data_IF_446154828328
#
_entry.id   IF_446154828328
#
_cell.length_a   1.000
_cell.length_b   1.000
_cell.length_c   1.000
_cell.angle_alpha   90.00
_cell.angle_beta   90.00
_cell.angle_gamma   90.00
#
_symmetry.space_group_name_H-M   'P 1'
#
loop_
_entity.id
_entity.type
_entity.pdbx_description
1 polymer ?
#
# COMPACT_ATOMS: atom_id res chain seq x y z
N UNK A 1 -22.94 -37.31 29.81
CA UNK A 1 -22.18 -37.18 29.05
C UNK A 1 -22.79 -35.22 28.76
N UNK A 2 -21.88 -34.38 29.08
CA UNK A 2 -22.55 -32.74 29.53
C UNK A 2 -23.00 -32.58 28.28
N UNK A 3 -24.20 -31.48 28.12
CA UNK A 3 -24.78 -31.19 26.74
C UNK A 3 -24.02 -29.40 26.64
N UNK A 4 -23.20 -29.79 25.77
CA UNK A 4 -22.86 -28.23 25.54
C UNK A 4 -23.80 -27.79 24.48
N UNK A 5 -23.90 -26.27 24.71
CA UNK A 5 -24.94 -25.85 24.22
C UNK A 5 -24.42 -24.48 23.38
N UNK A 6 -24.35 -24.21 22.11
CA UNK A 6 -23.76 -23.58 21.51
C UNK A 6 -24.58 -21.82 21.91
N UNK A 7 -23.52 -20.77 22.29
CA UNK A 7 -24.32 -19.58 22.46
C UNK A 7 -23.50 -18.97 21.03
N UNK A 8 -25.12 -18.19 20.42
CA UNK A 8 -24.53 -17.70 19.28
C UNK A 8 -24.13 -16.04 20.02
N UNK A 9 -22.86 -16.06 19.41
CA UNK A 9 -22.21 -14.68 20.00
C UNK A 9 -22.68 -13.47 19.05
N UNK A 10 -23.27 -12.42 19.97
CA UNK A 10 -23.22 -11.52 19.07
C UNK A 10 -22.09 -10.71 18.52
N UNK A 11 -22.73 -10.87 17.02
CA UNK A 11 -21.90 -10.19 16.06
C UNK A 11 -21.79 -8.90 16.08
N UNK A 12 -20.51 -8.44 16.82
CA UNK A 12 -20.67 -6.76 16.67
C UNK A 12 -19.89 -6.21 15.43
N UNK A 13 -20.12 -5.37 15.27
CA UNK A 13 -19.75 -4.19 14.10
C UNK A 13 -18.46 -4.15 13.82
N UNK A 14 -18.06 -4.39 12.65
CA UNK A 14 -16.29 -3.84 12.54
C UNK A 14 -16.50 -2.77 12.78
N UNK A 15 -15.26 -2.32 13.48
CA UNK A 15 -15.05 -0.55 13.84
C UNK A 15 -14.99 -0.16 12.49
N UNK A 16 -15.25 1.30 12.16
CA UNK A 16 -14.92 2.38 11.12
C UNK A 16 -13.68 2.81 11.34
N UNK A 17 -12.31 1.76 10.58
CA UNK A 17 -11.32 2.48 10.91
C UNK A 17 -10.32 3.69 10.07
N UNK A 18 -11.27 3.94 9.14
CA UNK A 18 -11.04 4.92 7.99
C UNK A 18 -11.42 5.85 9.01
N UNK A 19 -12.65 5.86 9.85
CA UNK A 19 -12.69 7.45 10.57
C UNK A 19 -11.81 7.39 11.70
N UNK A 20 -11.86 6.29 12.41
CA UNK A 20 -10.75 6.56 13.86
C UNK A 20 -9.15 7.12 13.05
N UNK A 21 -8.46 6.51 12.16
CA UNK A 21 -7.36 6.66 11.86
C UNK A 21 -7.24 8.51 11.50
N UNK A 22 -8.33 8.95 10.59
CA UNK A 22 -8.59 10.62 9.98
C UNK A 22 -8.12 11.34 11.59
N UNK A 23 -9.13 10.70 12.28
CA UNK A 23 -9.58 11.33 13.60
C UNK A 23 -7.65 11.43 14.08
N UNK A 24 -7.40 10.27 14.49
CA UNK A 24 -6.10 10.36 15.08
C UNK A 24 -4.88 11.04 14.49
N UNK A 25 -4.93 10.84 13.30
CA UNK A 25 -3.99 11.51 12.37
C UNK A 25 -3.97 13.19 12.01
N UNK A 26 -5.49 13.99 12.41
CA UNK A 26 -5.88 15.03 12.15
C UNK A 26 -5.58 16.01 13.71
N UNK A 27 -5.39 14.98 14.88
CA UNK A 27 -5.39 15.56 16.12
C UNK A 27 -3.35 15.54 16.52
N UNK A 28 -2.96 14.28 15.64
CA UNK A 28 -1.40 14.43 15.70
C UNK A 28 -0.85 15.66 14.97
N UNK A 29 -1.28 15.67 13.21
CA UNK A 29 -0.73 16.72 12.87
C UNK A 29 -1.16 17.61 13.66
N UNK A 30 -2.57 17.99 14.60
CA UNK A 30 -2.33 19.61 14.87
C UNK A 30 -1.65 19.83 15.91
N UNK A 31 -1.74 18.63 16.78
CA UNK A 31 -0.39 18.33 17.73
C UNK A 31 1.37 19.04 17.41
N UNK A 32 1.67 18.77 15.97
CA UNK A 32 3.17 18.53 15.49
C UNK A 32 3.21 20.55 15.58
N UNK A 33 2.23 21.20 14.45
CA UNK A 33 1.96 22.59 14.64
C UNK A 33 2.28 23.26 15.15
N UNK A 34 0.95 23.02 16.43
CA UNK A 34 0.69 23.92 17.92
C UNK A 34 2.48 23.25 18.51
N UNK A 35 3.60 22.37 18.27
CA UNK A 35 4.66 22.81 19.31
C UNK A 35 5.32 23.28 18.60
N UNK A 36 5.13 23.36 17.11
CA UNK A 36 6.31 24.15 16.10
C UNK A 36 6.22 25.36 16.52
N UNK A 37 4.57 25.79 16.43
CA UNK A 37 4.85 27.29 16.92
C UNK A 37 5.46 27.83 18.56
N UNK A 38 4.87 26.77 19.17
CA UNK A 38 5.11 27.50 20.48
C UNK A 38 6.62 27.06 20.77
N UNK A 39 7.05 26.01 20.62
CA UNK A 39 8.43 25.74 21.38
C UNK A 39 9.40 25.38 20.46
N UNK A 40 9.16 25.99 19.04
CA UNK A 40 10.26 25.60 18.01
C UNK A 40 10.97 24.42 18.09
N UNK A 41 11.12 23.43 19.42
CA UNK A 41 11.02 22.24 18.90
C UNK A 41 10.06 21.39 19.10
N UNK A 42 9.89 20.17 18.25
CA UNK A 42 8.65 18.74 18.42
C UNK A 42 9.11 17.59 18.81
N UNK A 43 8.52 17.40 19.51
CA UNK A 43 8.36 16.06 20.30
C UNK A 43 8.50 14.97 19.22
N UNK A 44 9.52 13.99 19.46
CA UNK A 44 10.17 12.76 18.76
C UNK A 44 8.78 11.69 18.99
N UNK A 45 7.67 11.95 20.21
CA UNK A 45 6.51 11.19 20.15
C UNK A 45 5.92 11.53 19.48
N UNK A 46 5.48 12.73 18.99
CA UNK A 46 4.05 13.48 18.31
C UNK A 46 4.47 13.60 16.90
N UNK A 47 5.75 12.80 16.22
CA UNK A 47 6.04 12.54 15.13
C UNK A 47 5.82 11.12 14.92
N UNK A 48 5.96 10.46 15.96
CA UNK A 48 5.66 8.64 15.85
C UNK A 48 4.27 8.67 15.78
N UNK A 49 3.54 9.29 16.58
CA UNK A 49 1.74 9.67 16.40
C UNK A 49 1.45 9.36 15.23
N UNK A 50 2.14 10.96 14.55
CA UNK A 50 1.77 11.59 13.03
C UNK A 50 1.92 10.29 12.13
N UNK A 51 3.05 9.75 12.13
CA UNK A 51 3.30 8.66 10.87
C UNK A 51 2.65 7.38 11.14
N UNK A 52 2.99 7.04 12.49
CA UNK A 52 1.65 5.62 12.80
C UNK A 52 0.53 5.55 12.30
N UNK A 53 -0.34 7.16 13.01
CA UNK A 53 -1.13 7.47 12.38
C UNK A 53 -1.90 7.88 10.69
N UNK A 54 -0.79 8.19 10.28
CA UNK A 54 -0.87 8.70 8.68
C UNK A 54 -0.56 7.85 8.07
N UNK A 55 0.09 6.42 8.31
CA UNK A 55 0.64 5.24 7.60
C UNK A 55 -1.21 4.41 7.61
N UNK A 56 -1.19 4.40 9.13
CA UNK A 56 -2.49 3.58 8.81
C UNK A 56 -4.21 4.57 8.51
N UNK A 57 -4.15 5.49 8.25
CA UNK A 57 -5.11 5.84 7.66
C UNK A 57 -5.02 5.93 6.13
N UNK A 58 -4.30 6.20 5.70
CA UNK A 58 -3.63 5.99 4.23
C UNK A 58 -3.97 4.48 3.57
N UNK A 59 -3.37 3.53 4.62
CA UNK A 59 -3.81 1.46 4.04
C UNK A 59 -5.38 1.84 4.08
N UNK A 60 -6.15 2.45 5.13
CA UNK A 60 -7.42 2.30 5.00
C UNK A 60 -8.53 3.36 4.46
N UNK A 61 -7.84 3.98 4.00
CA UNK A 61 -8.23 5.05 2.53
C UNK A 61 -9.07 4.08 1.53
N UNK A 62 -9.93 4.45 0.90
CA UNK A 62 -10.36 3.75 -0.26
C UNK A 62 -9.32 4.06 -1.42
N UNK A 63 -9.22 3.16 -2.38
CA UNK A 63 -8.09 3.20 -3.68
C UNK A 63 -9.27 3.53 -4.71
N UNK A 64 -10.41 4.51 -4.77
CA UNK A 64 -11.13 4.57 -5.98
C UNK A 64 -10.40 5.65 -6.29
N UNK A 65 -9.29 5.06 -7.36
CA UNK A 65 -7.98 6.26 -8.10
C UNK A 65 -8.46 6.64 -9.17
N UNK A 66 -10.25 6.75 -9.20
CA UNK A 66 -10.98 7.22 -10.63
C UNK A 66 -10.73 8.98 -11.17
N UNK A 67 -10.89 9.63 -9.61
CA UNK A 67 -10.77 11.03 -9.78
C UNK A 67 -9.43 11.92 -9.45
N UNK A 68 -9.10 12.01 -10.75
CA UNK A 68 -7.50 12.36 -10.47
C UNK A 68 -7.16 13.35 -9.45
N UNK A 69 -7.80 14.42 -9.26
CA UNK A 69 -8.11 15.49 -7.89
C UNK A 69 -7.79 14.27 -6.45
N UNK A 70 -8.47 13.57 -6.21
CA UNK A 70 -8.89 12.79 -5.56
C UNK A 70 -7.11 11.76 -5.38
N UNK A 71 -6.63 11.07 -6.28
CA UNK A 71 -5.22 10.71 -6.67
C UNK A 71 -4.22 11.67 -6.45
N UNK A 72 -4.48 13.32 -6.46
CA UNK A 72 -3.43 13.46 -6.44
C UNK A 72 -3.40 14.17 -4.68
N UNK A 73 -4.46 14.54 -4.24
CA UNK A 73 -4.43 14.93 -2.59
C UNK A 73 -4.14 13.82 -1.76
N UNK A 74 -4.09 12.45 -2.56
CA UNK A 74 -3.45 10.84 -1.84
C UNK A 74 -1.94 10.73 -2.06
N UNK A 75 -1.61 11.41 -3.38
CA UNK A 75 -0.15 11.60 -3.78
C UNK A 75 0.49 12.18 -2.58
N UNK A 76 -0.03 13.61 -2.27
CA UNK A 76 0.36 14.77 -1.45
C UNK A 76 0.45 14.29 -0.27
N UNK A 77 -0.69 13.41 0.22
CA UNK A 77 -0.23 13.07 1.62
C UNK A 77 0.35 11.90 2.07
N UNK A 78 1.05 10.91 0.51
CA UNK A 78 1.74 10.14 1.31
C UNK A 78 3.14 10.27 0.70
N UNK A 79 3.46 11.51 -0.02
CA UNK A 79 4.48 12.73 0.00
C UNK A 79 4.98 12.91 1.54
N UNK A 80 3.70 13.73 2.12
CA UNK A 80 4.11 14.20 3.58
C UNK A 80 4.36 13.39 4.65
N UNK A 81 3.31 12.38 4.32
CA UNK A 81 3.87 11.29 5.63
C UNK A 81 5.37 10.70 5.16
N UNK A 82 5.68 10.44 3.62
CA UNK A 82 7.44 10.15 3.87
C UNK A 82 7.96 11.24 3.95
N UNK A 83 7.86 12.26 4.00
CA UNK A 83 8.76 13.30 4.87
C UNK A 83 8.75 13.02 6.27
N UNK A 84 8.08 13.31 6.84
CA UNK A 84 7.84 12.62 8.37
C UNK A 84 8.33 11.81 8.64
N UNK A 85 8.60 10.10 8.17
CA UNK A 85 9.58 9.04 8.35
C UNK A 85 10.91 9.57 8.34
N UNK A 86 11.08 10.45 7.21
CA UNK A 86 12.19 10.64 6.76
C UNK A 86 12.75 11.46 7.43
N UNK A 87 12.30 11.63 8.62
CA UNK A 87 13.27 12.83 9.99
C UNK A 87 13.51 11.67 11.18
N UNK A 88 13.18 10.22 10.85
CA UNK A 88 13.32 9.32 12.16
C UNK A 88 14.60 8.24 11.43
N UNK A 89 15.60 8.02 12.71
CA UNK A 89 16.76 6.86 12.45
C UNK A 89 15.86 5.51 12.21
N UNK A 90 16.26 4.83 11.49
CA UNK A 90 16.09 3.48 11.60
C UNK A 90 14.98 2.87 12.83
N UNK A 91 15.91 3.19 13.81
CA UNK A 91 15.86 2.69 15.16
C UNK A 91 14.61 3.22 15.72
N UNK A 92 14.38 4.62 15.71
CA UNK A 92 13.31 5.11 15.88
C UNK A 92 11.81 4.55 15.58
N UNK A 93 12.52 4.13 13.87
CA UNK A 93 11.15 3.83 13.10
C UNK A 93 10.56 2.27 13.42
N UNK A 94 11.71 1.68 13.96
CA UNK A 94 11.41 0.03 14.51
C UNK A 94 10.63 0.06 15.62
N UNK A 95 10.40 1.33 16.25
CA UNK A 95 9.98 1.38 17.92
C UNK A 95 8.45 1.59 17.68
N UNK A 96 8.33 2.17 16.02
CA UNK A 96 6.63 2.24 15.78
C UNK A 96 6.04 1.16 14.52
N UNK A 97 6.78 0.48 14.41
CA UNK A 97 6.61 -0.28 12.97
C UNK A 97 7.70 -1.98 13.40
N UNK A 98 7.45 -2.52 14.43
CA UNK A 98 8.30 -3.39 14.82
C UNK A 98 8.45 -4.55 13.42
N UNK A 99 9.99 -5.06 12.95
CA UNK A 99 10.09 -6.16 11.89
C UNK A 99 9.36 -7.25 12.15
N UNK A 100 8.92 -7.75 10.77
CA UNK A 100 7.97 -9.05 11.31
C UNK A 100 9.18 -10.63 11.29
N UNK A 101 8.63 -11.19 12.46
CA UNK A 101 9.96 -12.14 12.50
C UNK A 101 9.72 -13.14 11.73
N UNK A 102 9.48 -13.12 10.60
CA UNK A 102 9.76 -14.17 9.03
C UNK A 102 11.27 -14.33 8.93
N UNK A 103 11.38 -15.36 8.66
CA UNK A 103 12.84 -15.66 8.31
C UNK A 103 12.85 -16.84 7.04
N UNK A 104 12.20 -17.17 6.20
CA UNK A 104 12.41 -17.76 4.99
C UNK A 104 11.82 -16.98 3.80
N UNK A 105 12.00 -15.80 3.60
CA UNK A 105 11.44 -14.91 2.50
C UNK A 105 12.67 -15.30 1.29
N UNK A 106 14.21 -15.28 1.49
CA UNK A 106 14.59 -15.37 0.76
C UNK A 106 14.57 -16.70 -0.39
N UNK A 107 13.63 -17.58 0.33
CA UNK A 107 13.59 -18.80 -0.53
C UNK A 107 12.50 -18.45 -1.76
N UNK A 108 11.73 -17.59 -0.96
CA UNK A 108 10.85 -17.20 -1.94
C UNK A 108 10.39 -15.66 -2.20
N UNK A 109 11.90 -15.38 -2.92
CA UNK A 109 11.98 -14.13 -3.42
C UNK A 109 11.59 -12.93 -2.31
N UNK A 110 10.86 -13.12 -1.13
CA UNK A 110 10.36 -12.20 -0.42
C UNK A 110 11.33 -11.56 0.60
N UNK A 111 11.12 -10.22 1.26
CA UNK A 111 11.63 -9.58 2.43
C UNK A 111 11.11 -10.51 3.32
N UNK A 112 12.53 -10.59 4.39
CA UNK A 112 12.08 -11.15 5.63
C UNK A 112 12.82 -10.34 7.09
N UNK A 113 12.89 -10.88 8.26
CA UNK A 113 13.67 -10.28 8.61
C UNK A 113 15.28 -10.25 8.73
N UNK A 114 16.00 -10.90 8.24
CA UNK A 114 17.52 -10.91 8.04
C UNK A 114 18.18 -9.85 6.76
N UNK A 115 17.00 -10.06 5.77
CA UNK A 115 16.70 -9.11 4.39
C UNK A 115 16.56 -7.65 5.24
N UNK A 116 15.43 -7.39 6.13
CA UNK A 116 15.59 -6.34 6.39
C UNK A 116 16.49 -5.67 7.86
N UNK A 117 16.99 -6.82 8.53
CA UNK A 117 18.26 -5.82 9.20
C UNK A 117 19.66 -5.55 8.32
N UNK A 118 19.76 -6.62 7.45
CA UNK A 118 21.03 -6.31 6.76
C UNK A 118 21.14 -4.65 5.92
N UNK A 119 19.67 -5.07 5.34
CA UNK A 119 19.39 -3.12 4.42
C UNK A 119 19.79 -2.12 5.81
N UNK A 120 18.89 -2.24 6.71
CA UNK A 120 19.05 -1.07 8.04
C UNK A 120 20.64 -1.56 8.41
N UNK A 121 21.20 -2.43 8.51
CA UNK A 121 22.73 -1.93 9.04
C UNK A 121 23.53 -1.44 7.69
N UNK A 122 23.59 -1.62 6.64
CA UNK A 122 23.93 -0.72 5.50
C UNK A 122 23.45 0.51 5.50
N UNK A 123 22.76 1.08 5.91
CA UNK A 123 22.26 2.39 6.08
C UNK A 123 22.97 3.06 7.38
N UNK A 124 23.01 2.57 8.44
CA UNK A 124 23.05 2.45 9.57
C UNK A 124 21.57 3.07 10.45
N UNK A 125 21.62 2.32 11.59
CA UNK A 125 20.51 2.24 12.58
C UNK A 125 20.77 3.26 13.29
N UNK A 126 21.49 3.98 13.11
CA UNK A 126 21.15 5.62 14.28
C UNK A 126 21.68 6.51 12.72
N UNK A 127 21.79 6.29 11.57
CA UNK A 127 21.49 7.07 10.62
C UNK A 127 20.21 7.68 10.48
N UNK A 128 19.88 8.66 10.30
CA UNK A 128 18.92 9.32 9.43
C UNK A 128 18.05 9.00 8.15
N UNK A 129 17.23 8.34 8.13
CA UNK A 129 16.21 7.66 6.77
C UNK A 129 16.49 9.11 5.45
N UNK A 130 15.92 9.80 5.74
CA UNK A 130 15.85 11.24 5.08
C UNK A 130 15.47 10.78 3.51
N UNK A 131 16.42 10.87 2.37
CA UNK A 131 15.59 11.06 0.74
C UNK A 131 15.67 9.53 0.99
N UNK A 132 16.41 9.04 1.60
CA UNK A 132 16.58 7.30 1.06
C UNK A 132 14.90 6.62 1.51
N UNK A 133 14.17 7.70 2.43
CA UNK A 133 12.83 6.94 2.70
C UNK A 133 11.96 5.78 1.92
N UNK A 134 12.42 5.48 0.71
CA UNK A 134 11.46 5.20 -0.92
C UNK A 134 12.31 3.79 -0.57
N UNK A 135 13.31 3.63 -0.55
CA UNK A 135 14.40 2.86 -0.82
C UNK A 135 14.09 1.77 0.68
N UNK A 136 14.23 2.22 2.46
CA UNK A 136 14.20 2.38 3.16
C UNK A 136 12.80 0.98 3.39
N UNK A 137 11.65 1.99 3.27
CA UNK A 137 10.47 1.49 3.44
C UNK A 137 10.18 0.22 2.43
N UNK A 138 10.52 0.12 1.28
CA UNK A 138 10.74 -0.75 0.12
C UNK A 138 11.37 -1.80 0.78
N UNK A 139 12.88 -2.18 1.54
CA UNK A 139 13.23 -3.07 2.09
C UNK A 139 12.65 -3.58 3.47
N UNK A 140 11.56 -2.98 4.30
CA UNK A 140 11.08 -3.14 5.51
C UNK A 140 9.88 -4.28 5.36
N UNK A 141 10.24 -5.32 5.84
CA UNK A 141 9.54 -6.28 6.23
C UNK A 141 8.58 -6.34 7.29
N UNK A 142 6.93 -5.80 7.31
CA UNK A 142 6.43 -5.04 8.07
C UNK A 142 5.33 -5.27 7.69
N UNK A 143 4.18 -6.60 6.99
CA UNK A 143 2.97 -6.66 6.24
C UNK A 143 1.82 -6.33 6.46
N UNK A 144 1.66 -5.86 7.99
CA UNK A 144 0.26 -5.15 8.14
C UNK A 144 0.22 -3.28 8.27
N UNK A 145 1.31 -2.64 8.18
CA UNK A 145 1.09 -1.60 8.00
C UNK A 145 2.37 -0.71 6.85
N UNK A 146 3.21 -1.87 6.75
CA UNK A 146 4.49 -0.51 5.50
C UNK A 146 4.38 -1.07 4.66
N UNK A 147 4.12 -2.10 3.99
CA UNK A 147 3.99 -3.19 3.35
C UNK A 147 2.77 -2.91 2.31
N UNK A 148 1.79 -2.59 2.79
CA UNK A 148 1.02 -1.94 2.72
C UNK A 148 0.37 -0.67 2.00
N UNK A 149 1.21 0.42 2.91
CA UNK A 149 1.55 1.38 2.77
C UNK A 149 2.37 1.53 1.41
N UNK A 150 3.25 1.01 1.13
CA UNK A 150 4.21 1.09 0.16
C UNK A 150 3.38 0.78 -1.20
N UNK A 151 3.00 -0.66 -1.00
CA UNK A 151 1.70 -0.95 -2.08
C UNK A 151 0.83 0.18 -2.37
N UNK A 152 0.10 1.15 -1.79
CA UNK A 152 -0.66 2.11 -1.41
C UNK A 152 0.09 3.38 -2.35
N UNK A 153 1.25 3.43 -2.40
CA UNK A 153 2.13 4.50 -2.80
C UNK A 153 2.49 4.15 -3.98
N UNK A 154 2.69 3.14 -4.50
CA UNK A 154 3.14 2.67 -5.93
C UNK A 154 1.58 2.67 -6.53
N UNK A 155 0.74 2.24 -5.99
CA UNK A 155 -0.93 2.30 -6.75
C UNK A 155 -1.24 3.56 -7.32
N UNK A 156 -1.19 4.52 -6.43
CA UNK A 156 -0.82 6.02 -6.21
C UNK A 156 -0.66 6.15 -7.44
N UNK A 157 0.87 6.29 -7.42
CA UNK A 157 1.65 6.80 -8.58
C UNK A 157 1.71 6.52 -10.12
N UNK A 158 1.37 5.00 -9.82
CA UNK A 158 0.48 4.51 -11.06
C UNK A 158 -0.40 4.58 -11.49
N UNK A 159 -1.50 5.41 -10.87
CA UNK A 159 -3.54 6.30 -11.39
C UNK A 159 -2.84 7.40 -12.03
N UNK A 160 -1.56 8.40 -11.32
CA UNK A 160 -1.22 9.41 -11.58
C UNK A 160 -0.66 9.32 -13.07
N UNK A 161 0.21 8.48 -13.45
CA UNK A 161 1.18 8.38 -14.75
C UNK A 161 0.01 8.18 -15.58
N UNK A 162 -1.22 7.03 -15.30
CA UNK A 162 -2.03 6.82 -16.24
C UNK A 162 -2.81 8.00 -16.10
N UNK A 163 -3.59 8.91 -15.72
CA UNK A 163 -4.22 9.82 -15.75
C UNK A 163 -3.44 11.29 -16.83
N UNK A 164 -1.86 10.86 -16.76
CA UNK A 164 -1.42 11.74 -17.28
C UNK A 164 -0.99 10.94 -18.90
N UNK A 165 -1.58 10.09 -19.02
CA UNK A 165 -1.50 9.25 -20.51
C UNK A 165 -0.17 8.58 -20.25
N UNK A 166 0.08 8.51 -19.72
CA UNK A 166 1.32 7.56 -19.38
C UNK A 166 0.98 5.58 -19.55
N UNK A 167 1.97 5.43 -19.57
CA UNK A 167 2.00 3.82 -18.94
C UNK A 167 2.22 3.85 -17.39
N UNK A 168 1.22 2.56 -17.18
CA UNK A 168 1.45 2.00 -14.99
C UNK A 168 2.73 2.04 -15.29
N UNK A 169 3.20 1.77 -14.14
CA UNK A 169 4.57 0.93 -13.65
C UNK A 169 4.51 -0.18 -14.23
N UNK A 170 3.53 -1.30 -14.23
CA UNK A 170 3.73 -2.41 -14.12
C UNK A 170 3.91 -2.58 -15.84
N UNK A 171 3.10 -1.90 -16.48
CA UNK A 171 3.27 -1.47 -17.83
C UNK A 171 4.24 -1.79 -18.42
N UNK A 172 5.34 -0.27 -17.77
CA UNK A 172 6.57 0.09 -18.40
C UNK A 172 7.13 -1.20 -17.60
N UNK A 173 7.39 -1.96 -16.73
CA UNK A 173 8.42 -2.99 -15.96
C UNK A 173 8.02 -4.00 -17.25
N UNK A 174 6.72 -4.92 -17.39
CA UNK A 174 6.49 -5.86 -18.22
C UNK A 174 7.39 -5.45 -20.04
N UNK A 175 7.23 -4.03 -20.46
CA UNK A 175 7.24 -3.79 -21.65
C UNK A 175 9.15 -4.03 -21.27
N UNK A 176 9.97 -3.57 -20.97
CA UNK A 176 11.30 -3.33 -20.17
C UNK A 176 11.80 -5.00 -20.54
N UNK A 177 10.84 -6.07 -20.06
CA UNK A 177 11.34 -7.51 -20.19
C UNK A 177 10.94 -7.86 -21.12
N UNK A 178 10.13 -7.28 -22.00
CA UNK A 178 9.67 -8.28 -23.38
C UNK A 178 8.66 -8.65 -23.25
N UNK A 179 7.60 -8.26 -22.48
CA UNK A 179 6.64 -9.14 -22.36
C UNK A 179 5.29 -8.12 -22.74
N UNK A 180 4.23 -8.89 -22.86
CA UNK A 180 2.89 -7.70 -23.70
C UNK A 180 2.58 -7.81 -22.36
N UNK A 181 1.43 -6.69 -21.79
CA UNK A 181 0.31 -6.25 -20.79
C UNK A 181 -1.10 -6.46 -22.01
N UNK A 182 -1.80 -6.94 -21.18
CA UNK A 182 -3.21 -6.37 -21.85
C UNK A 182 -4.78 -6.21 -20.74
N UNK A 183 -5.30 -5.26 -21.41
CA UNK A 183 -6.46 -4.98 -20.50
C UNK A 183 -7.52 -5.45 -21.14
N UNK A 184 -8.68 -5.52 -19.97
CA UNK A 184 -9.63 -6.64 -20.57
C UNK A 184 -10.36 -5.52 -20.76
N UNK A 185 -11.15 -5.17 -21.27
CA UNK A 185 -12.39 -4.56 -21.73
C UNK A 185 -13.83 -5.79 -21.80
N UNK A 186 -15.13 -5.12 -20.91
CA UNK A 186 -16.14 -5.82 -21.16
C UNK A 186 -16.91 -4.65 -21.81
N UNK A 187 -17.57 -5.74 -22.83
CA UNK A 187 -18.46 -4.87 -23.97
C UNK A 187 -20.39 -4.97 -23.67
N UNK A 188 -21.43 -4.85 -24.36
CA UNK A 188 -22.18 -5.00 -24.11
C UNK A 188 -22.70 -6.58 -24.46
N UNK A 189 -24.19 -6.83 -23.65
CA UNK A 189 -24.28 -8.06 -23.29
C UNK A 189 -23.05 -9.67 -23.21
N UNK A 190 -22.24 -9.30 -21.90
CA UNK A 190 -21.33 -9.78 -21.47
C UNK A 190 -19.67 -10.29 -22.15
N UNK A 191 -19.58 -9.59 -23.37
CA UNK A 191 -18.85 -9.94 -24.41
C UNK A 191 -17.49 -9.61 -23.87
N UNK A 192 -15.96 -9.96 -23.75
CA UNK A 192 -15.55 -9.83 -23.30
C UNK A 192 -14.28 -9.49 -24.21
N UNK A 193 -13.37 -8.26 -24.07
CA UNK A 193 -12.39 -8.50 -24.94
C UNK A 193 -10.74 -7.86 -24.46
N UNK A 194 -9.46 -8.72 -24.70
CA UNK A 194 -8.36 -8.32 -24.57
C UNK A 194 -7.55 -7.53 -25.34
N UNK A 195 -7.02 -5.96 -24.87
CA UNK A 195 -6.53 -5.50 -26.21
C UNK A 195 -4.66 -5.24 -25.78
N UNK A 196 -3.95 -5.95 -26.37
CA UNK A 196 -2.73 -5.90 -25.93
C UNK A 196 -2.11 -3.90 -25.73
N UNK A 197 -1.64 -4.09 -24.77
CA UNK A 197 -1.32 -2.77 -24.62
C UNK A 197 0.31 -2.15 -25.47
N UNK A 198 0.87 -3.03 -25.82
CA UNK A 198 1.93 -2.50 -27.39
C UNK A 198 1.36 -2.23 -28.11
N UNK A 199 0.49 -2.87 -29.08
CA UNK A 199 -0.09 -3.55 -30.27
C UNK A 199 -0.83 -2.93 -30.52
N UNK A 200 -2.04 -2.90 -29.77
CA UNK A 200 -3.41 -2.50 -30.13
C UNK A 200 -4.15 -3.75 -30.04
N UNK A 201 -3.69 -4.29 -30.75
CA UNK A 201 -4.46 -5.82 -31.13
C UNK A 201 -5.74 -6.16 -29.99
N UNK A 202 -6.30 -6.78 -30.92
CA UNK A 202 -7.58 -7.30 -30.08
C UNK A 202 -8.34 -8.37 -29.96
N UNK A 203 -8.63 -8.87 -29.30
CA UNK A 203 -8.75 -10.63 -28.93
C UNK A 203 -9.97 -10.38 -27.75
N UNK A 204 -10.87 -11.34 -29.12
CA UNK A 204 -12.43 -11.95 -27.91
C UNK A 204 -12.11 -13.34 -26.83
N UNK A 205 -12.47 -12.75 -25.83
CA UNK A 205 -12.20 -14.20 -24.97
C UNK A 205 -13.44 -14.58 -24.89
N UNK A 206 -13.08 -16.14 -25.79
CA UNK A 206 -13.97 -17.41 -25.15
C UNK A 206 -13.67 -17.93 -23.95
N UNK A 207 -15.42 -17.88 -23.46
CA UNK A 207 -15.63 -18.56 -22.14
C UNK A 207 -15.81 -20.16 -22.40
N UNK A 208 -15.05 -21.11 -22.00
CA UNK A 208 -15.20 -21.90 -21.88
C UNK A 208 -16.33 -22.43 -22.08
N UNK A 209 -16.83 -23.71 -22.66
CA UNK A 209 -18.80 -23.75 -23.34
C UNK A 209 -19.02 -24.80 -21.55
N UNK A 210 -19.51 -24.30 -20.72
CA UNK A 210 -19.99 -24.17 -19.37
C UNK A 210 -20.24 -26.18 -19.37
N UNK A 211 -19.68 -26.73 -18.53
CA UNK A 211 -19.48 -28.39 -18.32
C UNK A 211 -21.36 -28.86 -18.56
N UNK A 212 -22.40 -28.24 -17.75
CA UNK A 212 -23.51 -28.88 -17.92
C UNK A 212 -24.31 -28.71 -18.91
N UNK A 213 -24.06 -27.96 -20.35
CA UNK A 213 -24.53 -27.96 -21.83
C UNK A 213 -23.94 -29.22 -22.61
N UNK A 214 -24.70 -29.93 -22.59
CA UNK A 214 -24.34 -31.43 -23.41
C UNK A 214 -24.77 -30.92 -24.91
N UNK A 215 -23.86 -31.18 -25.80
CA UNK A 215 -23.67 -31.44 -27.67
C UNK A 215 -25.61 -31.96 -27.96
N UNK A 216 -26.17 -31.06 -28.74
CA UNK A 216 -27.32 -32.27 -28.91
C UNK A 216 -26.12 -32.66 -30.17
N UNK A 217 -26.43 -33.89 -30.94
CA UNK A 217 -26.12 -34.74 -31.99
C UNK A 217 -27.10 -34.18 -32.86
#
# INVERSE_FOLDING_TARGET
MDQLRVIEGVKEDKPDYFEIYLRMFMKAVQELKNQKETTKLVSKDVYKKAIFTGVRFINNVSNDLKDHKYVKAKFDLIVYVKELIGCLTPREFMSIFPIAKEYKGGKHGMKDYFSTMKSIDEMGIDTQIGDNVSEFLWNYHNWEDVTEFVVNSMEVVSALRKAEGKKSLAEEFFEGTGLDTYTLHSGQKGKQKLINNRTGETQEVQKPRPRYLKPVQ
#
